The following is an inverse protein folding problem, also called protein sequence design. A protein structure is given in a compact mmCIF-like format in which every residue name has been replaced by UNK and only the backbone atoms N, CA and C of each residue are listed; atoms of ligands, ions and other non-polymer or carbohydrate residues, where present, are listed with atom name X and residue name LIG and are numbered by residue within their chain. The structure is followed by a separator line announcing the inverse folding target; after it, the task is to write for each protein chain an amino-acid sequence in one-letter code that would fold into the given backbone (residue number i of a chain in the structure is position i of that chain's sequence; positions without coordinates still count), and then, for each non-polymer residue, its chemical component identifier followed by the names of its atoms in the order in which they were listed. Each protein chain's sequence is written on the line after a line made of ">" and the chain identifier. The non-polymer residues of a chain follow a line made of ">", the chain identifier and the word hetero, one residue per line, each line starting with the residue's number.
data_IF_045712385558
#
_entry.id   IF_045712385558
#
_cell.length_a   1.000
_cell.length_b   1.000
_cell.length_c   1.000
_cell.angle_alpha   90.00
_cell.angle_beta   90.00
_cell.angle_gamma   90.00
#
_symmetry.space_group_name_H-M   'P 1'
#
loop_
_entity.id
_entity.type
_entity.pdbx_description
1 polymer ?
#
# COMPACT_ATOMS: atom_id res chain seq x y z
N UNK A 1 6.52 14.31 15.01
CA UNK A 1 7.36 13.80 13.72
C UNK A 1 5.60 13.73 12.95
N UNK A 2 4.90 12.30 13.11
CA UNK A 2 3.57 11.53 12.19
C UNK A 2 3.09 12.99 12.48
N UNK A 3 2.16 13.97 13.35
CA UNK A 3 1.80 15.19 13.27
C UNK A 3 2.06 16.21 12.45
N UNK A 4 3.54 16.46 12.44
CA UNK A 4 3.88 17.49 11.91
C UNK A 4 3.64 17.47 10.32
N UNK A 5 4.27 15.97 9.85
CA UNK A 5 3.99 15.42 8.41
C UNK A 5 2.76 15.32 7.69
N UNK A 6 1.63 14.89 8.73
CA UNK A 6 0.92 15.15 8.03
C UNK A 6 -0.14 16.34 8.08
N UNK A 7 0.36 17.28 8.91
CA UNK A 7 -0.56 18.40 8.61
C UNK A 7 0.17 19.32 7.13
N UNK A 8 1.79 18.57 7.21
CA UNK A 8 2.69 19.42 5.94
C UNK A 8 1.96 18.61 4.43
N UNK A 9 1.89 17.47 4.55
CA UNK A 9 1.17 16.59 3.21
C UNK A 9 -0.14 15.98 3.50
N UNK A 10 -1.23 16.70 3.65
CA UNK A 10 -2.32 16.47 3.99
C UNK A 10 -3.13 15.56 2.91
N UNK A 11 -2.78 16.08 1.57
CA UNK A 11 -3.57 15.58 0.59
C UNK A 11 -2.86 14.07 0.11
N UNK A 12 -1.19 13.93 0.19
CA UNK A 12 -1.00 12.66 -0.16
C UNK A 12 -1.23 11.51 0.78
N UNK A 13 -1.52 11.62 1.90
CA UNK A 13 -1.92 10.73 2.78
C UNK A 13 -3.36 10.30 2.60
N UNK A 14 -4.62 11.58 2.30
CA UNK A 14 -5.61 11.20 1.49
C UNK A 14 -5.68 10.67 0.16
N UNK A 15 -4.59 11.00 -0.65
CA UNK A 15 -4.77 10.08 -2.06
C UNK A 15 -4.23 8.31 -1.82
N UNK A 16 -3.92 8.36 -0.52
CA UNK A 16 -3.48 6.83 -0.38
C UNK A 16 -4.33 6.07 -0.03
N UNK A 17 -4.78 6.87 1.26
CA UNK A 17 -6.36 6.31 1.73
C UNK A 17 -7.43 6.20 0.74
N UNK A 18 -7.68 6.53 -0.38
CA UNK A 18 -8.47 6.37 -1.03
C UNK A 18 -8.20 5.84 -2.18
N UNK A 19 -7.27 5.28 -2.55
CA UNK A 19 -6.11 4.45 -3.71
C UNK A 19 -6.25 2.93 -2.71
N UNK A 20 -5.89 2.57 -1.54
CA UNK A 20 -6.05 1.48 -0.59
C UNK A 20 -7.69 1.10 -0.67
N UNK A 21 -8.29 2.07 -0.32
CA UNK A 21 -10.06 1.65 0.07
C UNK A 21 -10.73 1.04 -0.90
N UNK A 22 -9.95 1.65 -2.64
CA UNK A 22 -10.81 1.37 -3.56
C UNK A 22 -10.55 0.30 -4.15
N UNK A 23 -8.82 -0.17 -4.13
CA UNK A 23 -8.53 -1.84 -4.72
C UNK A 23 -8.98 -2.66 -3.06
N UNK A 24 -9.48 -2.33 -1.98
CA UNK A 24 -9.73 -3.31 -1.14
C UNK A 24 -11.35 -3.71 -1.40
N UNK A 25 -11.41 -2.63 -2.13
CA UNK A 25 -13.35 -2.71 -2.17
C UNK A 25 -13.76 -3.60 -3.42
N UNK A 26 -12.45 -3.75 -4.53
CA UNK A 26 -12.22 -4.47 -5.56
C UNK A 26 -12.09 -6.13 -4.93
N UNK A 27 -10.58 -5.66 -4.48
CA UNK A 27 -10.62 -6.85 -3.92
C UNK A 27 -11.69 -8.19 -2.88
N UNK A 28 -12.54 -7.48 -2.30
CA UNK A 28 -13.43 -7.68 -1.38
C UNK A 28 -14.87 -8.19 -2.07
N UNK A 29 -14.66 -7.41 -2.83
CA UNK A 29 -16.12 -7.63 -4.05
C UNK A 29 -16.22 -9.03 -4.99
N UNK A 30 -14.89 -9.15 -5.45
CA UNK A 30 -14.51 -9.86 -6.84
C UNK A 30 -14.23 -11.32 -6.05
N UNK A 31 -14.74 -12.38 -6.73
CA UNK A 31 -14.80 -13.40 -6.43
C UNK A 31 -13.82 -14.73 -7.37
N UNK A 32 -13.33 -14.16 -8.13
CA UNK A 32 -12.61 -14.92 -9.25
C UNK A 32 -10.94 -14.51 -8.55
N UNK A 33 -10.21 -15.53 -8.04
CA UNK A 33 -9.07 -16.10 -7.23
C UNK A 33 -7.95 -15.27 -8.10
N UNK A 34 -8.10 -15.18 -9.37
CA UNK A 34 -6.98 -14.37 -10.22
C UNK A 34 -6.93 -12.91 -9.88
N UNK A 35 -8.09 -12.39 -10.19
CA UNK A 35 -8.44 -11.14 -9.86
C UNK A 35 -8.15 -10.77 -8.76
N UNK A 36 -8.32 -11.64 -7.50
CA UNK A 36 -8.07 -11.26 -6.08
C UNK A 36 -6.62 -11.31 -6.04
N UNK A 37 -5.65 -11.83 -6.65
CA UNK A 37 -4.56 -12.12 -6.76
C UNK A 37 -3.89 -11.00 -7.30
N UNK A 38 -4.42 -10.34 -8.33
CA UNK A 38 -3.77 -8.55 -9.00
C UNK A 38 -4.02 -7.75 -8.31
N UNK A 39 -5.07 -7.84 -7.76
CA UNK A 39 -5.98 -6.57 -6.22
C UNK A 39 -4.71 -6.27 -5.40
N UNK A 40 -4.45 -7.69 -4.79
CA UNK A 40 -3.76 -7.98 -3.59
C UNK A 40 -1.98 -7.60 -3.96
N UNK A 41 -1.51 -7.72 -4.76
CA UNK A 41 -0.46 -7.11 -5.64
C UNK A 41 -0.35 -5.91 -6.02
N UNK A 42 -1.71 -5.38 -6.02
CA UNK A 42 -1.47 -3.76 -6.49
C UNK A 42 -1.58 -3.28 -5.09
N UNK A 43 -2.40 -3.40 -4.07
CA UNK A 43 -2.79 -2.97 -2.24
C UNK A 43 -1.11 -2.73 -2.14
N UNK A 44 -0.44 -3.89 -2.32
CA UNK A 44 0.92 -3.55 -1.86
C UNK A 44 2.43 -3.08 -2.30
N UNK A 45 2.11 -2.87 -3.30
CA UNK A 45 2.69 -1.71 -4.19
C UNK A 45 2.46 -0.97 -4.39
N UNK A 46 1.09 -0.01 -4.67
CA UNK A 46 0.55 1.35 -4.26
C UNK A 46 1.06 1.64 -2.78
N UNK A 47 0.75 1.06 -1.91
CA UNK A 47 1.85 1.52 -0.99
C UNK A 47 3.09 1.47 -0.91
N UNK A 48 3.88 0.95 -1.55
CA UNK A 48 5.47 0.94 -2.06
C UNK A 48 5.83 1.88 -2.50
N UNK A 49 4.99 2.04 -3.54
CA UNK A 49 5.17 2.99 -4.66
C UNK A 49 5.00 4.45 -3.94
N UNK A 50 3.88 4.74 -3.40
CA UNK A 50 3.45 5.93 -2.34
C UNK A 50 4.38 6.14 -1.76
N UNK A 51 4.75 5.38 -0.82
CA UNK A 51 6.13 5.47 0.42
C UNK A 51 7.44 6.22 -0.39
N UNK A 52 8.10 5.61 -1.30
CA UNK A 52 8.71 5.73 -1.84
C UNK A 52 9.05 7.32 -2.83
N UNK A 53 7.96 7.64 -3.21
CA UNK A 53 7.98 8.77 -4.29
C UNK A 53 7.32 9.65 -3.12
N UNK A 54 6.41 9.49 -1.85
CA UNK A 54 6.15 10.83 -1.07
C UNK A 54 7.67 11.31 -0.43
N UNK A 55 8.81 10.42 -0.22
CA UNK A 55 9.74 10.05 0.50
C UNK A 55 11.57 10.47 -0.63
N UNK A 56 11.09 10.39 -1.98
CA UNK A 56 11.78 10.49 -2.42
C UNK A 56 12.84 11.66 -2.29
N UNK A 57 12.00 12.62 -2.00
CA UNK A 57 12.87 14.16 -1.53
C UNK A 57 13.46 14.67 -0.34
N UNK A 58 13.00 13.70 0.74
CA UNK A 58 13.32 14.27 2.26
C UNK A 58 14.11 12.70 2.50
N UNK A 59 15.34 12.94 2.66
CA UNK A 59 17.09 12.04 3.35
C UNK A 59 16.73 11.14 2.73
N UNK A 60 17.07 9.98 2.17
CA UNK A 60 16.99 8.96 1.22
C UNK A 60 18.13 7.96 2.32
N UNK A 61 17.47 8.17 3.86
CA UNK A 61 17.87 6.16 4.33
C UNK A 61 17.41 5.05 3.18
N UNK A 62 17.94 4.14 3.02
CA UNK A 62 18.05 3.16 2.14
C UNK A 62 16.95 2.34 2.93
N UNK A 63 17.53 2.39 4.41
CA UNK A 63 16.31 1.84 5.64
C UNK A 63 14.63 2.13 5.11
N UNK A 64 13.83 3.67 5.02
CA UNK A 64 13.38 3.80 4.76
C UNK A 64 12.06 3.46 3.81
N UNK A 65 12.64 3.18 2.56
CA UNK A 65 12.59 2.58 1.23
C UNK A 65 12.20 1.55 1.21
N UNK A 66 13.08 0.54 2.20
CA UNK A 66 13.24 -0.75 1.97
C UNK A 66 12.21 -1.24 3.74
N UNK A 67 11.78 -0.01 4.70
CA UNK A 67 10.25 -0.37 5.53
C UNK A 67 9.48 -0.35 5.21
N UNK A 68 9.29 0.56 3.46
CA UNK A 68 7.87 0.63 2.47
C UNK A 68 8.07 -0.58 2.00
N UNK A 69 8.50 -0.87 1.52
CA UNK A 69 8.63 -2.15 0.91
C UNK A 69 8.59 -3.27 1.25
N UNK A 70 8.92 -3.34 2.43
CA UNK A 70 8.72 -4.77 3.46
C UNK A 70 6.83 -4.60 4.03
N UNK A 71 6.49 -3.39 4.04
CA UNK A 71 5.07 -3.32 4.15
C UNK A 71 4.23 -3.37 3.49
N UNK A 72 4.42 -3.24 2.30
CA UNK A 72 3.63 -3.36 0.67
C UNK A 72 3.84 -4.89 0.80
N UNK A 73 5.08 -5.77 0.58
CA UNK A 73 5.09 -7.27 0.59
C UNK A 73 4.30 -7.61 1.59
N UNK A 74 4.73 -7.32 2.77
CA UNK A 74 3.49 -8.42 4.18
C UNK A 74 2.43 -8.15 3.87
N UNK A 75 1.51 -6.71 3.27
CA UNK A 75 0.69 -6.51 2.94
C UNK A 75 -0.17 -7.68 1.75
N UNK A 76 0.60 -7.55 1.04
CA UNK A 76 0.30 -8.30 -0.60
C UNK A 76 0.65 -10.24 -0.07
N UNK A 77 1.13 -10.59 1.05
CA UNK A 77 1.24 -11.48 1.82
C UNK A 77 0.31 -12.52 2.45
N UNK A 78 -0.66 -11.32 2.97
CA UNK A 78 -1.37 -11.42 3.89
C UNK A 78 -2.81 -11.57 3.10
N UNK A 79 -3.26 -10.83 1.96
CA UNK A 79 -4.13 -10.77 1.61
C UNK A 79 -3.90 -12.40 0.86
N UNK A 80 -2.91 -12.63 0.00
CA UNK A 80 -2.60 -13.65 -0.64
C UNK A 80 -3.32 -14.98 -0.02
N UNK A 81 -2.54 -14.83 0.89
CA UNK A 81 -2.71 -15.70 2.18
C UNK A 81 -4.64 -16.30 2.54
N UNK A 82 -5.22 -14.94 2.10
CA UNK A 82 -6.69 -14.96 2.88
C UNK A 82 -7.65 -15.97 1.27
N UNK A 83 -6.59 -15.26 0.44
CA UNK A 83 -7.41 -16.11 -1.03
C UNK A 83 -6.86 -17.58 -1.21
N UNK A 84 -5.67 -18.16 -0.11
CA UNK A 84 -5.51 -19.75 -0.31
C UNK A 84 -6.46 -20.21 0.85
N UNK A 85 -6.85 -19.99 1.57
CA UNK A 85 -8.13 -20.03 2.50
C UNK A 85 -9.39 -20.16 2.29
N UNK A 86 -9.86 -19.32 1.59
CA UNK A 86 -11.09 -19.22 0.88
C UNK A 86 -11.22 -20.18 -0.32
#
# INVERSE_FOLDING_TARGET
>A
MVHQELTQHPYHYTALIIIEALLLSLYTTTTDSLLKTIFAILVGSAYAIWGISVHAGSIRTPRLVLEYAIVGLLGTLMLSFLISVT
#
